data_IF_957085517105
#
_entry.id   IF_957085517105
#
_cell.length_a   1.000
_cell.length_b   1.000
_cell.length_c   1.000
_cell.angle_alpha   90.00
_cell.angle_beta   90.00
_cell.angle_gamma   90.00
#
_symmetry.space_group_name_H-M   'P 1'
#
loop_
_entity.id
_entity.type
_entity.pdbx_description
1 polymer ?
#
# COMPACT_ATOMS: atom_id res chain seq x y z
N UNK A 1 -5.21 30.42 -3.46
CA UNK A 1 -4.55 29.64 -4.37
C UNK A 1 -5.21 28.24 -3.97
N UNK A 2 -6.05 27.37 -4.06
CA UNK A 2 -6.20 25.96 -3.12
C UNK A 2 -6.67 24.66 -4.52
N UNK A 3 -5.06 24.66 -5.12
CA UNK A 3 -5.54 23.28 -5.86
C UNK A 3 -6.27 22.02 -4.72
N UNK A 4 -7.29 22.22 -4.84
CA UNK A 4 -8.06 21.01 -3.90
C UNK A 4 -8.14 20.20 -5.27
N UNK A 5 -7.16 19.01 -5.39
CA UNK A 5 -7.48 17.79 -5.99
C UNK A 5 -8.87 17.79 -5.55
N UNK A 6 -9.32 17.09 -7.24
CA UNK A 6 -10.72 17.34 -6.59
C UNK A 6 -11.46 15.60 -5.56
N UNK A 7 -11.16 14.75 -5.84
CA UNK A 7 -10.87 13.63 -4.90
C UNK A 7 -10.05 13.48 -3.78
N UNK A 8 -10.15 12.15 -2.86
CA UNK A 8 -9.58 11.88 -1.95
C UNK A 8 -7.88 11.58 -1.76
N UNK A 9 -7.02 11.52 -1.02
CA UNK A 9 -5.60 11.38 -1.35
C UNK A 9 -5.64 9.84 -0.97
N UNK A 10 -4.97 9.22 -1.49
CA UNK A 10 -4.72 7.97 -1.23
C UNK A 10 -3.39 7.67 -0.71
N UNK A 11 -3.44 6.38 0.30
CA UNK A 11 -2.27 5.80 0.63
C UNK A 11 -2.39 4.30 0.67
N UNK A 12 -1.41 3.46 0.00
CA UNK A 12 -1.21 2.23 0.03
C UNK A 12 -0.37 1.65 0.51
N UNK A 13 -0.75 0.47 1.60
CA UNK A 13 -0.03 -0.77 2.72
C UNK A 13 -0.36 -2.13 1.91
N UNK A 14 1.28 -2.56 2.05
CA UNK A 14 1.28 -3.99 1.56
C UNK A 14 -0.05 -3.71 -0.10
N UNK A 15 0.57 -2.91 -0.85
CA UNK A 15 -0.16 -2.79 -2.02
C UNK A 15 0.06 -4.16 -2.58
N UNK A 16 1.11 -5.25 -3.10
CA UNK A 16 1.10 -6.14 -3.90
C UNK A 16 0.65 -5.42 -5.43
N UNK A 17 0.04 -6.54 -6.28
CA UNK A 17 0.37 -5.71 -7.37
C UNK A 17 -0.38 -4.32 -8.06
N UNK A 18 -1.07 -3.97 -7.10
CA UNK A 18 -1.97 -2.32 -7.38
C UNK A 18 -3.29 -2.98 -7.32
N UNK A 19 -4.13 -3.36 -7.43
CA UNK A 19 -5.06 -3.71 -7.94
C UNK A 19 -6.26 -3.34 -6.87
N UNK A 20 -5.90 -3.25 -5.50
CA UNK A 20 -6.96 -2.18 -4.68
C UNK A 20 -6.63 -0.65 -5.29
N UNK A 21 -5.72 -0.63 -5.25
CA UNK A 21 -5.36 1.05 -5.46
C UNK A 21 -5.99 1.56 -6.84
N UNK A 22 -5.99 0.79 -7.75
CA UNK A 22 -6.74 0.67 -9.16
C UNK A 22 -8.29 0.92 -8.64
N UNK A 23 -8.62 -0.04 -8.26
CA UNK A 23 -9.91 0.23 -8.09
C UNK A 23 -10.60 1.52 -7.48
N UNK A 24 -9.97 1.96 -6.21
CA UNK A 24 -9.97 2.81 -5.02
C UNK A 24 -9.64 4.21 -6.14
N UNK A 25 -8.82 4.60 -6.83
CA UNK A 25 -8.64 5.50 -7.39
C UNK A 25 -9.97 5.78 -8.41
N UNK A 26 -10.16 4.82 -8.71
CA UNK A 26 -11.77 4.46 -9.99
C UNK A 26 -12.79 5.06 -9.66
N UNK A 27 -13.09 4.38 -8.15
CA UNK A 27 -14.29 3.95 -7.35
C UNK A 27 -14.78 6.05 -7.12
N UNK A 28 -13.79 6.34 -6.29
CA UNK A 28 -13.70 7.06 -5.66
C UNK A 28 -12.91 8.69 -5.90
N UNK A 29 -12.85 8.31 -7.71
CA UNK A 29 -12.29 9.20 -8.67
C UNK A 29 -10.44 10.51 -7.84
N UNK A 30 -10.22 9.43 -6.49
CA UNK A 30 -9.05 9.69 -5.93
C UNK A 30 -7.60 9.87 -6.59
N UNK A 31 -6.79 10.34 -5.92
CA UNK A 31 -5.14 9.69 -6.48
C UNK A 31 -4.36 9.76 -5.16
N UNK A 32 -3.39 8.21 -6.00
CA UNK A 32 -2.39 7.52 -5.07
C UNK A 32 -0.70 8.56 -4.92
N UNK A 33 -0.94 8.87 -3.25
CA UNK A 33 0.13 9.78 -3.17
C UNK A 33 1.22 9.01 -2.57
N UNK A 34 1.42 7.95 -2.30
CA UNK A 34 2.47 7.01 -2.09
C UNK A 34 2.06 5.44 -1.91
N UNK A 35 2.61 4.30 -1.98
CA UNK A 35 2.34 3.06 -1.71
C UNK A 35 3.80 2.52 -1.25
N UNK A 36 3.17 1.65 -0.24
CA UNK A 36 4.49 0.72 0.56
C UNK A 36 4.06 -0.35 0.07
N UNK A 37 5.22 -1.15 -0.71
CA UNK A 37 5.85 -2.67 -1.29
C UNK A 37 7.14 -2.88 -1.16
N UNK A 38 7.28 -4.26 -0.40
CA UNK A 38 8.30 -5.02 -0.47
C UNK A 38 8.81 -5.93 -1.65
N UNK A 39 8.16 -6.62 -2.32
CA UNK A 39 8.18 -7.56 -3.13
C UNK A 39 8.37 -7.24 -4.10
N UNK A 40 9.76 -7.77 -4.88
CA UNK A 40 10.14 -7.27 -6.03
C UNK A 40 9.45 -6.96 -7.37
N UNK A 41 8.53 -8.15 -7.92
CA UNK A 41 7.60 -8.01 -8.83
C UNK A 41 6.44 -7.33 -8.44
N UNK A 42 6.21 -7.25 -7.53
CA UNK A 42 4.57 -6.46 -7.09
C UNK A 42 5.10 -4.74 -7.28
N UNK A 43 6.16 -4.15 -7.28
CA UNK A 43 7.03 -3.25 -7.10
C UNK A 43 7.31 -2.91 -8.64
N UNK A 44 7.70 -4.01 -9.96
CA UNK A 44 8.08 -3.30 -11.03
C UNK A 44 6.46 -3.22 -11.58
N UNK A 45 5.19 -3.55 -11.28
CA UNK A 45 4.05 -3.79 -11.72
C UNK A 45 3.18 -2.33 -11.24
N UNK A 46 3.69 -1.89 -10.03
CA UNK A 46 3.12 -1.11 -9.53
C UNK A 46 3.96 0.30 -9.47
N UNK A 47 5.80 0.36 -10.68
CA UNK A 47 6.35 1.12 -10.72
C UNK A 47 5.68 1.63 -12.59
N UNK A 48 5.20 0.39 -13.19
CA UNK A 48 4.97 0.70 -14.70
C UNK A 48 3.27 1.24 -14.27
N UNK A 49 2.44 1.28 -13.44
CA UNK A 49 1.12 1.63 -13.06
C UNK A 49 1.58 3.79 -12.82
N UNK A 50 2.41 3.23 -11.61
CA UNK A 50 2.26 4.80 -10.96
C UNK A 50 4.43 5.15 -10.98
N UNK A 51 4.14 5.33 -12.30
CA UNK A 51 5.67 5.86 -12.35
C UNK A 51 6.33 6.86 -11.66
N UNK A 52 5.20 8.08 -10.96
CA UNK A 52 5.53 9.32 -10.51
C UNK A 52 5.18 9.08 -8.85
N UNK A 53 4.85 7.63 -8.73
CA UNK A 53 4.24 7.72 -7.39
C UNK A 53 5.22 6.84 -6.47
N UNK A 54 5.61 7.84 -4.88
CA UNK A 54 6.86 6.80 -4.44
C UNK A 54 6.55 5.83 -3.61
N UNK A 55 7.57 4.59 -4.13
CA UNK A 55 7.38 3.50 -2.93
C UNK A 55 8.32 3.88 -1.49
N UNK A 56 7.55 3.89 -0.54
CA UNK A 56 7.96 3.86 0.72
C UNK A 56 8.57 2.87 0.98
N UNK A 57 8.41 1.76 0.88
CA UNK A 57 9.18 0.23 1.39
C UNK A 57 8.56 -0.31 2.22
N UNK A 58 9.39 -1.13 2.86
CA UNK A 58 9.58 -1.71 4.40
C UNK A 58 8.08 -0.72 5.29
N UNK A 59 6.63 -1.15 5.50
CA UNK A 59 6.44 -0.41 6.73
C UNK A 59 6.70 -0.19 8.07
N UNK A 60 7.99 -1.36 8.48
CA UNK A 60 8.65 -1.31 9.39
C UNK A 60 9.21 -0.17 9.72
N UNK A 61 9.99 0.00 8.83
CA UNK A 61 11.26 1.19 8.80
C UNK A 61 10.74 2.34 8.12
N UNK A 62 9.54 2.98 7.92
CA UNK A 62 9.19 4.20 7.16
C UNK A 62 9.42 5.39 8.43
N UNK A 63 10.00 6.28 8.46
CA UNK A 63 9.78 7.90 8.92
C UNK A 63 8.32 8.41 9.08
N UNK A 64 7.47 7.89 9.21
CA UNK A 64 6.07 8.22 9.63
C UNK A 64 5.69 9.59 9.22
N UNK A 65 6.59 10.67 10.32
CA UNK A 65 6.43 12.26 10.16
C UNK A 65 6.59 12.59 9.10
N UNK A 66 7.34 11.98 8.25
CA UNK A 66 7.59 12.70 6.67
C UNK A 66 6.96 12.23 5.82
N UNK A 67 5.85 11.28 5.75
CA UNK A 67 4.92 10.92 4.93
C UNK A 67 3.93 12.01 4.85
N UNK A 68 3.02 12.16 3.54
CA UNK A 68 2.44 13.43 3.27
C UNK A 68 1.06 12.64 3.87
N UNK A 69 0.27 13.19 4.48
CA UNK A 69 -1.19 12.68 5.22
C UNK A 69 -2.25 12.72 3.82
N UNK A 70 -2.98 11.49 4.13
CA UNK A 70 -4.16 11.11 3.31
C UNK A 70 -5.31 10.96 3.59
N UNK A 71 -6.28 11.28 2.99
CA UNK A 71 -7.72 10.97 3.37
C UNK A 71 -8.38 9.49 3.28
N UNK A 72 -7.74 8.51 2.53
CA UNK A 72 -7.77 7.18 2.58
C UNK A 72 -6.36 6.16 2.50
N UNK A 73 -6.62 5.36 3.82
CA UNK A 73 -5.50 4.70 3.28
C UNK A 73 -5.75 3.53 3.37
N UNK A 74 -5.39 2.16 2.43
CA UNK A 74 -6.11 1.39 1.63
C UNK A 74 -4.59 0.18 2.05
N UNK A 75 -5.23 -0.98 3.05
CA UNK A 75 -4.11 -2.01 3.10
C UNK A 75 -4.36 -3.45 2.58
N UNK A 76 -2.92 -3.83 1.95
CA UNK A 76 -4.13 -5.38 1.16
C UNK A 76 -3.07 -6.34 1.77
N UNK A 77 -3.48 -6.77 3.63
CA UNK A 77 -2.94 -7.93 4.16
C UNK A 77 -2.78 -8.71 3.94
N UNK A 78 -1.99 -9.57 3.32
CA UNK A 78 -2.39 -11.31 3.07
C UNK A 78 -3.50 -11.75 3.91
N UNK A 79 -4.86 -12.87 3.36
CA UNK A 79 -5.60 -13.11 4.23
C UNK A 79 -5.10 -14.35 4.78
N UNK A 80 -3.90 -14.50 5.44
CA UNK A 80 -3.47 -15.85 5.83
C UNK A 80 -3.80 -15.85 7.05
N UNK A 81 -5.20 -16.43 7.72
CA UNK A 81 -5.40 -17.07 8.66
C UNK A 81 -6.83 -17.46 8.62
N UNK A 82 -7.28 -18.17 8.03
CA UNK A 82 -8.27 -19.08 8.79
C UNK A 82 -8.77 -20.07 7.76
N UNK A 83 -8.12 -20.61 6.49
CA UNK A 83 -8.78 -22.03 5.59
C UNK A 83 -7.65 -22.95 5.64
N UNK A 84 -8.06 -23.63 6.61
CA UNK A 84 -7.51 -25.51 6.78
C UNK A 84 -5.93 -25.02 7.35
N UNK A 85 -5.63 -25.66 8.91
CA UNK A 85 -4.89 -26.36 9.21
C UNK A 85 -3.46 -26.54 9.60
N UNK A 86 -3.06 -25.24 9.68
CA UNK A 86 -1.62 -25.28 10.53
C UNK A 86 -1.95 -23.93 11.56
N UNK A 87 -0.98 -24.58 12.42
CA UNK A 87 -0.57 -23.36 13.78
C UNK A 87 -0.90 -22.06 13.55
N UNK A 88 -1.70 -21.36 14.47
CA UNK A 88 -1.29 -20.13 14.21
C UNK A 88 -0.20 -19.19 14.36
N UNK A 89 0.60 -18.69 13.54
CA UNK A 89 1.79 -17.86 13.73
C UNK A 89 1.27 -16.52 13.66
N UNK A 90 0.23 -15.90 14.20
CA UNK A 90 -0.28 -14.94 14.30
C UNK A 90 0.56 -13.53 14.06
N UNK A 91 1.15 -12.62 13.50
CA UNK A 91 1.77 -11.05 13.16
C UNK A 91 2.75 -11.34 14.60
N UNK A 92 4.08 -12.89 13.81
CA UNK A 92 5.26 -12.14 14.60
C UNK A 92 6.14 -12.54 13.85
N UNK A 93 7.30 -12.70 13.47
CA UNK A 93 8.56 -13.38 12.89
C UNK A 93 8.91 -13.18 11.72
N UNK A 94 9.36 -12.31 10.97
CA UNK A 94 10.03 -12.40 9.92
C UNK A 94 11.42 -11.50 10.48
N UNK A 95 11.63 -11.66 11.02
CA UNK A 95 13.49 -11.89 11.31
C UNK A 95 13.91 -12.82 11.66
N UNK A 96 15.09 -12.49 10.44
CA UNK A 96 16.31 -13.18 10.55
C UNK A 96 16.64 -14.94 10.43
N UNK A 97 17.02 -15.41 9.46
CA UNK A 97 17.90 -16.77 9.66
C UNK A 97 18.52 -17.72 8.17
#
# INVERSE_FOLDING_TARGET
MSDRVSGPRIGSLCTGYGGLDLAVELVLGGQLLWYAETDRHARTVCAHHWPHVPNLGDIRTIDWTRVPPVDVLTAGFPCLNDTLGGPSSGGADAVAG
#
